data_IF_062503397832
#
_entry.id   IF_062503397832
#
_cell.length_a   1.000
_cell.length_b   1.000
_cell.length_c   1.000
_cell.angle_alpha   90.00
_cell.angle_beta   90.00
_cell.angle_gamma   90.00
#
_symmetry.space_group_name_H-M   'P 1'
#
loop_
_entity.id
_entity.type
_entity.pdbx_description
1 polymer ?
#
# COMPACT_ATOMS: atom_id res chain seq x y z
N UNK A 1 -6.82 24.10 12.81
CA UNK A 1 -7.46 23.80 11.51
C UNK A 1 -6.83 23.52 10.74
N UNK A 2 -8.01 22.75 9.80
CA UNK A 2 -7.01 22.55 8.31
C UNK A 2 -7.25 23.72 7.81
N UNK A 3 -7.88 24.56 8.08
CA UNK A 3 -8.16 25.99 7.11
C UNK A 3 -6.43 26.71 6.56
N UNK A 4 -5.41 26.26 7.70
CA UNK A 4 -4.17 27.29 8.33
C UNK A 4 -3.65 26.74 6.41
N UNK A 5 -3.58 25.32 6.16
CA UNK A 5 -2.83 24.70 5.35
C UNK A 5 -2.98 24.81 4.21
N UNK A 6 -4.80 24.83 3.71
CA UNK A 6 -5.36 25.21 2.24
C UNK A 6 -5.47 26.41 2.05
N UNK A 7 -5.52 27.94 2.71
CA UNK A 7 -6.00 28.50 2.58
C UNK A 7 -4.92 29.69 1.87
N UNK A 8 -3.63 29.41 1.95
CA UNK A 8 -2.50 29.92 0.78
C UNK A 8 -2.74 29.87 -0.22
N UNK A 9 -3.51 28.56 -0.70
CA UNK A 9 -3.56 28.20 -2.23
C UNK A 9 -4.88 27.77 -2.96
N UNK A 10 -6.34 28.41 -1.56
CA UNK A 10 -7.28 28.76 -2.51
C UNK A 10 -7.26 29.62 -3.41
N UNK A 11 -8.51 29.22 -4.99
CA UNK A 11 -8.38 29.46 -5.88
C UNK A 11 -7.06 30.51 -6.99
N UNK A 12 -6.46 29.24 -5.88
CA UNK A 12 -4.84 29.61 -6.75
C UNK A 12 -3.99 28.57 -7.51
N UNK A 13 -4.71 27.40 -7.27
CA UNK A 13 -4.57 26.41 -7.85
C UNK A 13 -4.96 26.21 -8.84
N UNK A 14 -4.54 25.82 -10.38
CA UNK A 14 -4.93 25.49 -11.53
C UNK A 14 -4.21 24.27 -12.57
N UNK A 15 -4.98 23.31 -12.87
CA UNK A 15 -4.18 22.10 -13.59
C UNK A 15 -4.69 22.18 -14.64
N UNK A 16 -4.10 22.06 -16.18
CA UNK A 16 -4.39 22.21 -17.51
C UNK A 16 -5.04 20.81 -17.51
N UNK A 17 -4.50 19.84 -17.49
CA UNK A 17 -4.84 18.98 -17.91
C UNK A 17 -4.23 17.47 -16.51
N UNK A 18 -5.32 16.90 -16.53
CA UNK A 18 -5.51 15.46 -15.84
C UNK A 18 -5.19 14.22 -16.41
N UNK A 19 -4.16 13.58 -16.02
CA UNK A 19 -4.51 11.67 -17.14
C UNK A 19 -3.95 10.50 -16.12
N UNK A 20 -5.08 9.74 -16.43
CA UNK A 20 -4.69 8.67 -14.78
C UNK A 20 -3.91 7.34 -16.54
N UNK A 21 -3.14 6.98 -15.70
CA UNK A 21 -1.83 5.72 -16.25
C UNK A 21 -1.98 4.67 -15.87
N UNK A 22 -2.09 3.67 -16.72
CA UNK A 22 -2.65 2.29 -16.30
C UNK A 22 -3.10 1.85 -15.10
N UNK A 23 -4.41 2.26 -14.83
CA UNK A 23 -5.52 2.05 -13.56
C UNK A 23 -6.07 0.68 -13.75
N UNK A 24 -5.55 0.02 -12.80
CA UNK A 24 -5.93 -1.44 -12.61
C UNK A 24 -6.86 -1.79 -11.36
N UNK A 25 -7.92 -2.26 -11.14
CA UNK A 25 -9.00 -2.42 -10.27
C UNK A 25 -8.54 -4.56 -10.01
N UNK A 26 -8.28 -4.75 -9.09
CA UNK A 26 -8.28 -5.77 -7.83
C UNK A 26 -9.53 -5.75 -7.03
N UNK A 27 -10.56 -7.12 -7.25
CA UNK A 27 -11.30 -7.51 -6.33
C UNK A 27 -11.72 -8.47 -5.84
N UNK A 28 -12.20 -8.40 -4.29
CA UNK A 28 -12.38 -9.36 -3.70
C UNK A 28 -13.14 -9.39 -2.61
N UNK A 29 -14.63 -9.90 -3.14
CA UNK A 29 -16.02 -9.60 -2.68
C UNK A 29 -16.71 -8.85 -3.08
N UNK A 30 -17.12 -7.81 -1.51
CA UNK A 30 -17.08 -6.29 -1.53
C UNK A 30 -16.19 -5.50 -1.20
N UNK A 31 -14.97 -6.04 -1.13
CA UNK A 31 -13.56 -4.30 -1.74
C UNK A 31 -13.16 -4.90 -2.81
N UNK A 32 -12.31 -3.77 -3.41
CA UNK A 32 -11.62 -3.39 -4.33
C UNK A 32 -10.94 -2.38 -4.30
N UNK A 33 -9.70 -3.29 -4.50
CA UNK A 33 -7.96 -1.93 -4.36
C UNK A 33 -7.82 -1.46 -6.20
N UNK A 34 -8.04 -0.25 -6.23
CA UNK A 34 -7.93 0.80 -7.17
C UNK A 34 -6.29 1.43 -7.23
N UNK A 35 -5.48 1.01 -8.22
CA UNK A 35 -4.34 1.99 -8.57
C UNK A 35 -4.22 2.67 -9.69
N UNK A 36 -3.14 3.59 -9.77
CA UNK A 36 -3.07 4.25 -10.94
C UNK A 36 -2.27 5.24 -10.66
N UNK A 37 -1.32 5.16 -12.03
CA UNK A 37 -0.40 6.26 -11.79
C UNK A 37 -1.00 8.07 -12.27
N UNK A 38 -1.06 9.02 -11.68
CA UNK A 38 -1.43 10.09 -11.94
C UNK A 38 -0.86 11.19 -12.81
N UNK A 39 -0.78 11.84 -13.84
CA UNK A 39 -0.70 12.61 -14.50
C UNK A 39 -0.83 14.44 -14.33
N UNK A 40 -0.59 14.91 -13.76
CA UNK A 40 -1.62 16.91 -13.14
C UNK A 40 0.06 17.56 -14.60
N UNK A 41 -0.74 18.09 -16.13
CA UNK A 41 0.55 18.84 -17.04
C UNK A 41 -0.12 20.14 -16.84
N UNK A 42 0.93 21.16 -16.60
CA UNK A 42 0.61 22.59 -16.25
C UNK A 42 -0.23 22.89 -14.98
N UNK A 43 0.18 22.31 -14.04
CA UNK A 43 0.27 22.33 -12.56
C UNK A 43 0.88 24.00 -12.20
N UNK A 44 -0.32 24.80 -11.82
CA UNK A 44 0.33 26.35 -11.49
C UNK A 44 -0.26 26.46 -10.06
N UNK A 45 0.55 27.10 -9.12
CA UNK A 45 0.16 27.82 -8.21
C UNK A 45 0.65 29.26 -8.23
N UNK A 46 -0.46 29.74 -8.00
CA UNK A 46 -0.11 31.44 -7.74
C UNK A 46 0.30 32.59 -9.11
N UNK A 47 0.12 31.60 -10.23
CA UNK A 47 0.97 32.03 -11.70
C UNK A 47 2.41 31.81 -11.83
N UNK A 48 2.81 31.22 -10.72
CA UNK A 48 4.30 30.73 -10.93
C UNK A 48 4.56 29.98 -12.36
N UNK A 49 5.60 29.31 -12.57
CA UNK A 49 5.39 28.21 -13.52
C UNK A 49 5.05 27.11 -13.59
N UNK A 50 4.58 26.66 -14.83
CA UNK A 50 3.58 25.75 -14.97
C UNK A 50 4.68 24.33 -14.74
N UNK A 51 4.13 23.59 -13.76
CA UNK A 51 4.91 21.85 -13.79
C UNK A 51 4.17 20.86 -14.43
N UNK A 52 4.76 19.43 -14.75
CA UNK A 52 3.92 18.71 -14.54
C UNK A 52 4.28 17.49 -13.03
N UNK A 53 3.28 17.54 -12.25
CA UNK A 53 3.40 16.74 -11.49
C UNK A 53 2.92 15.58 -11.64
N UNK A 54 3.82 14.30 -10.85
CA UNK A 54 3.25 12.96 -11.26
C UNK A 54 2.94 12.26 -9.69
N UNK A 55 1.79 11.19 -10.05
CA UNK A 55 1.44 10.68 -8.49
C UNK A 55 1.39 9.34 -8.56
N UNK A 56 1.66 8.25 -7.51
CA UNK A 56 1.73 7.24 -7.60
C UNK A 56 0.13 6.78 -6.53
N UNK A 57 -0.68 6.35 -6.92
CA UNK A 57 -2.29 6.71 -6.59
C UNK A 57 -2.21 5.10 -5.94
N UNK A 58 -3.49 5.06 -4.63
CA UNK A 58 -3.95 3.92 -4.25
C UNK A 58 -5.03 4.43 -3.40
N UNK A 59 -6.16 3.44 -4.05
CA UNK A 59 -8.05 4.05 -3.40
C UNK A 59 -8.42 2.29 -3.02
N UNK A 60 -8.70 2.11 -2.00
CA UNK A 60 -9.38 1.10 -1.24
C UNK A 60 -11.13 1.46 -1.40
N UNK A 61 -11.91 0.76 -1.98
CA UNK A 61 -13.10 1.14 -2.21
C UNK A 61 -13.71 -0.53 -1.26
N UNK A 62 -15.28 0.02 -0.62
CA UNK A 62 -15.85 -1.35 -0.06
C UNK A 62 -16.97 -0.80 -0.35
N UNK A 63 -18.25 -1.81 -0.79
CA UNK A 63 -19.37 -1.76 -1.36
C UNK A 63 -20.27 -1.68 0.07
N UNK A 64 -21.15 -0.69 0.11
CA UNK A 64 -21.88 -0.04 0.98
C UNK A 64 -23.28 0.23 0.84
N UNK A 65 -24.18 -0.70 1.15
CA UNK A 65 -25.46 -0.35 0.84
C UNK A 65 -25.61 -0.45 -0.99
N UNK A 66 -24.73 -1.27 -1.78
CA UNK A 66 -25.10 -1.24 -3.19
C UNK A 66 -23.80 -0.46 -4.03
N UNK A 67 -23.40 0.73 -3.22
CA UNK A 67 -22.50 1.45 -3.62
C UNK A 67 -21.18 1.44 -3.53
N UNK A 68 -20.12 1.39 -4.16
CA UNK A 68 -19.11 1.57 -4.04
C UNK A 68 -18.51 2.68 -3.21
N UNK A 69 -17.76 3.14 -2.38
CA UNK A 69 -18.06 4.28 -1.56
C UNK A 69 -15.99 3.68 -1.07
N UNK A 70 -14.98 4.43 -0.93
CA UNK A 70 -13.75 4.88 -0.58
C UNK A 70 -13.66 4.62 0.90
N UNK A 71 -12.82 3.87 1.14
CA UNK A 71 -12.44 3.48 2.68
C UNK A 71 -10.87 4.29 2.64
N UNK A 72 -10.11 3.87 1.95
CA UNK A 72 -9.25 4.50 2.21
C UNK A 72 -8.50 5.20 1.01
N UNK A 73 -7.69 6.02 1.16
CA UNK A 73 -6.75 7.32 -0.13
C UNK A 73 -5.53 7.43 0.25
N UNK A 74 -4.53 6.83 -0.84
CA UNK A 74 -2.93 7.22 -0.66
C UNK A 74 -2.99 7.82 -1.79
N UNK A 75 -2.01 8.71 -1.45
CA UNK A 75 -1.54 9.96 -3.08
C UNK A 75 -0.52 10.41 -2.64
N UNK A 76 0.60 9.76 -3.42
CA UNK A 76 2.19 10.48 -2.91
C UNK A 76 2.53 10.79 -4.41
N UNK A 77 3.60 11.98 -4.51
CA UNK A 77 4.88 12.08 -5.71
C UNK A 77 5.07 11.36 -6.39
N UNK A 78 5.36 10.65 -7.71
CA UNK A 78 6.40 10.08 -8.08
C UNK A 78 8.00 10.86 -7.93
N UNK A 79 8.29 10.40 -6.52
CA UNK A 79 9.59 10.94 -6.43
C UNK A 79 10.65 10.51 -8.16
N UNK A 80 11.40 11.32 -8.63
CA UNK A 80 12.18 11.76 -9.72
C UNK A 80 13.41 10.91 -8.31
N UNK A 81 13.69 9.77 -8.56
CA UNK A 81 14.91 8.97 -7.80
C UNK A 81 16.27 9.93 -8.79
N UNK A 82 16.24 11.33 -8.46
CA UNK A 82 17.61 12.07 -9.06
C UNK A 82 19.02 11.72 -7.91
N UNK A 83 18.50 10.87 -6.68
CA UNK A 83 19.80 10.53 -5.51
C UNK A 83 19.96 8.94 -5.10
N UNK A 84 18.50 8.08 -5.73
CA UNK A 84 18.69 6.41 -5.26
C UNK A 84 19.41 5.96 -6.41
N UNK A 85 20.49 5.37 -6.49
CA UNK A 85 21.29 4.38 -6.77
C UNK A 85 20.71 3.00 -6.99
N UNK A 86 21.11 2.69 -8.44
CA UNK A 86 20.55 1.11 -8.53
C UNK A 86 20.98 0.29 -7.70
N UNK A 87 22.52 0.61 -7.39
CA UNK A 87 23.06 -0.18 -6.15
C UNK A 87 21.96 -0.12 -4.78
N UNK A 88 21.42 0.89 -4.09
CA UNK A 88 20.40 1.42 -3.36
C UNK A 88 19.17 0.47 -3.34
N UNK A 89 18.77 0.28 -4.86
CA UNK A 89 17.18 -0.20 -5.33
C UNK A 89 17.30 -1.56 -5.33
N UNK A 90 18.44 -2.26 -5.82
CA UNK A 90 18.80 -3.56 -5.56
C UNK A 90 19.42 -4.35 -4.16
N UNK A 91 19.96 -3.19 -3.47
CA UNK A 91 19.86 -3.44 -2.03
C UNK A 91 18.40 -3.89 -1.34
N UNK A 92 17.75 -2.75 -1.72
CA UNK A 92 16.31 -2.93 -0.68
C UNK A 92 15.68 -3.77 -1.30
N UNK A 93 15.62 -4.41 -2.43
CA UNK A 93 14.87 -5.79 -2.51
C UNK A 93 15.64 -6.74 -2.55
N UNK A 94 17.00 -6.98 -2.73
CA UNK A 94 17.81 -8.17 -1.50
C UNK A 94 17.08 -8.19 -0.42
N UNK A 95 17.41 -7.00 0.32
CA UNK A 95 16.54 -6.92 1.66
C UNK A 95 14.99 -7.91 2.13
N UNK A 96 14.51 -7.42 0.98
CA UNK A 96 12.75 -7.59 1.31
C UNK A 96 12.68 -8.96 0.03
N UNK A 97 13.72 -10.08 0.07
CA UNK A 97 13.97 -10.99 -0.58
C UNK A 97 13.96 -12.29 0.47
N UNK A 98 15.33 -11.13 1.26
CA UNK A 98 15.56 -12.03 2.50
C UNK A 98 14.62 -12.46 3.71
N UNK A 99 13.95 -10.88 3.56
CA UNK A 99 13.19 -10.79 4.96
C UNK A 99 11.57 -12.02 4.79
N UNK A 100 10.98 -11.83 3.38
CA UNK A 100 10.16 -13.04 2.70
C UNK A 100 10.74 -14.43 2.62
N UNK A 101 11.98 -14.31 2.82
CA UNK A 101 12.44 -15.90 2.34
C UNK A 101 12.17 -16.31 4.40
N UNK A 102 12.92 -15.75 4.99
CA UNK A 102 12.71 -16.06 6.60
C UNK A 102 11.49 -16.06 7.09
N UNK A 103 10.10 -15.19 6.71
CA UNK A 103 8.96 -14.92 7.19
C UNK A 103 8.59 -16.41 6.51
N UNK A 104 8.39 -16.75 4.99
CA UNK A 104 8.15 -18.06 4.71
C UNK A 104 8.74 -19.32 5.49
N UNK A 105 9.89 -19.19 6.36
CA UNK A 105 10.38 -20.30 7.05
C UNK A 105 9.70 -20.56 8.74
N UNK A 106 9.66 -19.03 8.90
CA UNK A 106 8.94 -18.80 10.25
C UNK A 106 7.60 -19.53 9.98
N UNK A 107 6.76 -19.58 8.81
CA UNK A 107 5.02 -19.97 8.96
C UNK A 107 5.65 -21.67 8.39
N UNK A 108 6.76 -22.11 8.30
CA UNK A 108 6.80 -23.41 8.17
C UNK A 108 6.80 -24.16 9.26
N UNK A 109 8.10 -23.48 10.57
CA UNK A 109 7.89 -23.62 11.27
C UNK A 109 7.17 -23.58 12.90
N UNK A 110 5.99 -22.76 12.09
CA UNK A 110 4.73 -22.69 12.70
C UNK A 110 5.01 -21.32 13.89
N UNK A 111 6.14 -20.62 13.99
CA UNK A 111 7.24 -19.50 14.99
C UNK A 111 6.13 -18.51 14.79
N UNK A 112 5.71 -18.32 15.73
CA UNK A 112 4.67 -17.54 16.18
C UNK A 112 5.15 -15.56 16.46
N UNK A 113 6.41 -15.77 16.95
CA UNK A 113 7.41 -14.72 17.63
C UNK A 113 7.60 -13.99 15.80
N UNK A 114 8.19 -15.02 15.27
CA UNK A 114 8.85 -14.30 13.94
C UNK A 114 7.85 -14.04 12.39
N UNK A 115 6.78 -14.77 13.04
CA UNK A 115 5.61 -14.40 12.07
C UNK A 115 4.81 -12.89 12.25
N UNK A 116 5.05 -12.58 13.12
CA UNK A 116 4.15 -11.36 13.82
C UNK A 116 5.21 -10.41 14.01
N UNK A 117 7.06 -10.89 13.94
CA UNK A 117 7.93 -9.71 13.89
C UNK A 117 7.75 -8.94 12.54
N UNK A 118 7.49 -10.18 11.54
CA UNK A 118 7.42 -9.05 10.74
C UNK A 118 6.37 -7.99 9.73
N UNK A 119 5.38 -7.86 11.14
CA UNK A 119 4.44 -6.83 10.71
C UNK A 119 4.87 -5.56 11.35
N UNK A 120 4.87 -4.17 10.67
CA UNK A 120 5.03 -3.30 11.70
C UNK A 120 4.03 -2.87 13.14
N UNK A 121 4.02 -2.37 13.71
CA UNK A 121 2.88 -2.16 15.10
C UNK A 121 1.83 -1.59 14.75
N UNK A 122 1.48 -1.14 13.42
CA UNK A 122 0.38 -0.27 12.92
C UNK A 122 -0.46 -1.05 11.45
N UNK A 123 0.16 -2.60 11.19
CA UNK A 123 -0.37 -3.05 10.18
C UNK A 123 -1.54 -3.17 10.14
N UNK A 124 -2.07 -3.61 9.25
CA UNK A 124 -3.67 -4.26 8.83
C UNK A 124 -3.39 -5.32 8.26
N UNK A 125 -4.58 -6.35 8.83
CA UNK A 125 -4.30 -7.54 8.08
C UNK A 125 -5.75 -7.80 7.70
N UNK A 126 -6.04 -7.95 6.75
CA UNK A 126 -7.75 -8.38 5.84
C UNK A 126 -7.07 -9.75 5.28
N UNK A 127 -8.30 -10.65 5.58
CA UNK A 127 -8.76 -12.03 5.80
C UNK A 127 -9.99 -12.18 5.31
N UNK A 128 -9.82 -12.76 3.74
CA UNK A 128 -10.89 -13.22 4.25
C UNK A 128 -12.68 -13.95 4.86
N UNK A 129 -13.65 -12.95 5.16
CA UNK A 129 -14.62 -13.35 6.24
C UNK A 129 -14.24 -13.03 7.41
N UNK A 130 -12.97 -12.31 7.85
CA UNK A 130 -12.51 -11.88 9.39
C UNK A 130 -12.44 -10.05 9.31
N UNK A 131 -12.87 -9.56 10.58
CA UNK A 131 -12.93 -8.42 10.95
C UNK A 131 -11.30 -7.88 10.47
N UNK A 132 -11.11 -6.99 9.75
CA UNK A 132 -9.62 -6.71 9.65
C UNK A 132 -8.78 -6.20 11.06
N UNK A 133 -7.77 -6.83 11.08
CA UNK A 133 -6.82 -6.96 12.31
C UNK A 133 -6.01 -5.97 12.36
N UNK A 134 -6.42 -5.40 13.57
CA UNK A 134 -5.48 -3.80 13.62
C UNK A 134 -4.31 -3.55 14.35
N UNK A 135 -3.20 -3.54 13.86
CA UNK A 135 -1.65 -3.94 15.06
C UNK A 135 -1.05 -4.98 15.15
N UNK A 136 -0.26 -5.44 16.17
CA UNK A 136 0.92 -6.98 16.26
C UNK A 136 -0.14 -7.69 17.30
N UNK A 137 -0.58 -6.93 18.20
CA UNK A 137 -1.68 -7.77 19.24
C UNK A 137 -2.86 -8.51 18.31
N UNK A 138 -3.48 -7.79 17.75
CA UNK A 138 -4.43 -8.37 17.32
C UNK A 138 -4.22 -9.36 15.79
N UNK A 139 -3.14 -9.33 15.84
CA UNK A 139 -2.65 -9.73 14.29
C UNK A 139 -2.16 -11.54 15.08
N UNK A 140 -1.26 -10.84 15.85
CA UNK A 140 -0.93 -12.21 17.14
C UNK A 140 -1.94 -12.94 17.61
N UNK A 141 -3.16 -12.42 18.33
CA UNK A 141 -4.22 -13.16 18.94
C UNK A 141 -4.35 -13.92 17.65
N UNK A 142 -5.00 -13.24 16.75
CA UNK A 142 -5.42 -14.11 15.65
C UNK A 142 -4.75 -15.48 15.03
N UNK A 143 -3.40 -15.19 14.74
CA UNK A 143 -2.63 -16.35 14.53
C UNK A 143 -2.40 -17.23 15.45
N UNK A 144 -2.12 -16.94 16.56
CA UNK A 144 -2.07 -18.06 17.75
C UNK A 144 -3.48 -19.12 17.95
N UNK A 145 -4.31 -18.64 17.23
CA UNK A 145 -5.62 -20.20 17.00
C UNK A 145 -5.47 -20.28 16.35
N UNK A 146 -5.04 -20.04 15.22
CA UNK A 146 -4.59 -21.07 13.68
C UNK A 146 -3.80 -21.54 13.55
N UNK A 147 -2.64 -21.43 14.31
CA UNK A 147 -1.26 -22.29 14.39
C UNK A 147 -1.37 -23.21 15.14
N UNK A 148 -2.32 -23.41 16.03
CA UNK A 148 -2.95 -24.22 16.85
C UNK A 148 -4.04 -25.06 16.58
N UNK A 149 -4.21 -24.67 15.40
CA UNK A 149 -5.17 -25.91 14.35
C UNK A 149 -4.26 -27.28 14.19
N UNK A 150 -4.72 -28.42 14.50
CA UNK A 150 -3.92 -29.48 13.96
C UNK A 150 -3.76 -29.62 12.11
N UNK A 151 -4.97 -29.05 11.20
CA UNK A 151 -5.47 -29.18 10.47
C UNK A 151 -4.61 -28.28 9.38
N UNK A 152 -4.29 -27.02 10.14
CA UNK A 152 -3.80 -26.28 9.72
C UNK A 152 -2.18 -25.70 8.83
N UNK A 153 -2.30 -26.13 7.31
CA UNK A 153 -1.15 -26.28 6.82
C UNK A 153 -0.78 -25.11 5.89
N UNK A 154 0.15 -24.27 5.80
CA UNK A 154 0.52 -23.14 4.98
C UNK A 154 1.85 -23.32 4.56
N UNK A 155 1.91 -23.17 3.03
CA UNK A 155 3.24 -23.38 2.44
C UNK A 155 3.62 -22.01 1.63
N UNK A 156 4.60 -21.39 1.64
CA UNK A 156 4.35 -19.99 1.10
C UNK A 156 6.02 -20.24 0.11
N UNK A 157 5.33 -20.61 -1.21
CA UNK A 157 6.33 -20.51 -2.26
C UNK A 157 6.99 -19.32 -2.65
N UNK A 158 8.55 -19.50 -2.68
CA UNK A 158 9.24 -18.54 -2.94
C UNK A 158 8.92 -17.18 -4.21
N UNK A 159 8.31 -16.40 -3.72
CA UNK A 159 7.61 -15.26 -5.20
C UNK A 159 9.01 -14.86 -5.77
N UNK A 160 8.83 -14.64 -7.32
CA UNK A 160 9.55 -14.11 -7.95
C UNK A 160 9.05 -12.57 -7.64
N UNK A 161 10.43 -11.90 -7.51
CA UNK A 161 10.29 -10.66 -6.89
C UNK A 161 10.94 -9.63 -8.20
N UNK A 162 10.77 -9.07 -8.50
CA UNK A 162 10.91 -8.09 -9.62
C UNK A 162 10.92 -6.85 -9.48
N UNK A 163 11.88 -5.86 -9.99
CA UNK A 163 12.45 -4.70 -9.50
C UNK A 163 12.67 -3.59 -10.34
N UNK A 164 11.50 -3.15 -10.88
CA UNK A 164 11.32 -1.79 -11.42
C UNK A 164 11.54 -0.72 -11.53
#
# INVERSE_FOLDING_TARGET
SLKKYIAPFTGKISIERVEMIDPKVQRAGDLAVLTFNLIDYGAQVAGGPKTTARWNSTEVYRRINGSWKIVHSHWSYVKPDINETEDVREADARAIRESETKWAQAWAAKDLDEIVSHYADDASVDLANMPILNGQDAIRAALKQRLADPNFALTLAPAQIEVS
#
